data_IF_812665512584
#
_entry.id   IF_812665512584
#
_cell.length_a   1.000
_cell.length_b   1.000
_cell.length_c   1.000
_cell.angle_alpha   90.00
_cell.angle_beta   90.00
_cell.angle_gamma   90.00
#
_symmetry.space_group_name_H-M   'P 1'
#
loop_
_entity.id
_entity.type
_entity.pdbx_description
1 polymer ?
#
# COMPACT_ATOMS: atom_id res chain seq x y z
N UNK A 1 11.75 -9.81 15.49
CA UNK A 1 10.50 -8.89 14.76
C UNK A 1 9.36 -9.12 14.54
N UNK A 2 8.58 -7.84 13.88
CA UNK A 2 7.43 -7.35 14.62
C UNK A 2 5.95 -8.00 13.81
N UNK A 3 6.11 -8.08 12.73
CA UNK A 3 5.53 -9.05 12.28
C UNK A 3 6.46 -10.43 12.48
N UNK A 4 6.00 -11.01 13.64
CA UNK A 4 6.16 -12.77 14.22
C UNK A 4 5.98 -14.09 12.61
N UNK A 5 6.89 -14.04 11.74
CA UNK A 5 6.58 -15.06 10.71
C UNK A 5 7.86 -15.90 10.97
N UNK A 6 7.78 -17.79 11.06
CA UNK A 6 8.87 -18.28 10.63
C UNK A 6 9.50 -17.88 9.78
N UNK A 7 8.74 -17.98 8.70
CA UNK A 7 9.70 -17.61 7.64
C UNK A 7 10.45 -16.75 7.45
N UNK A 8 10.69 -15.53 8.39
CA UNK A 8 11.22 -14.33 8.74
C UNK A 8 12.12 -14.95 9.20
N UNK A 9 12.13 -15.62 10.25
CA UNK A 9 13.53 -16.12 11.09
C UNK A 9 14.01 -17.23 9.76
N UNK A 10 13.36 -18.18 8.99
CA UNK A 10 14.53 -18.72 8.15
C UNK A 10 15.18 -17.90 7.26
N UNK A 11 14.32 -16.36 6.97
CA UNK A 11 15.02 -15.49 5.84
C UNK A 11 16.44 -14.96 6.88
N UNK A 12 16.22 -14.56 7.73
CA UNK A 12 17.52 -14.19 8.70
C UNK A 12 18.43 -15.26 8.97
N UNK A 13 17.83 -16.62 9.83
CA UNK A 13 18.98 -17.55 10.21
C UNK A 13 19.83 -18.44 8.45
N UNK A 14 19.26 -18.15 7.12
CA UNK A 14 19.90 -18.12 6.11
C UNK A 14 21.05 -17.54 5.80
N UNK A 15 21.46 -16.37 6.63
CA UNK A 15 22.74 -15.63 6.32
C UNK A 15 22.96 -15.08 5.06
N UNK A 16 23.00 -15.50 4.12
CA UNK A 16 23.22 -15.47 2.47
C UNK A 16 22.02 -15.85 1.32
N UNK A 17 21.40 -15.09 0.33
CA UNK A 17 20.46 -15.36 -0.76
C UNK A 17 20.40 -14.92 -1.45
N UNK A 18 19.76 -15.52 -2.61
CA UNK A 18 19.71 -14.98 -3.75
C UNK A 18 18.29 -14.51 -3.87
N UNK A 19 18.18 -13.18 -4.76
CA UNK A 19 17.03 -12.66 -4.95
C UNK A 19 16.81 -13.18 -6.75
N UNK A 20 15.68 -13.86 -6.73
CA UNK A 20 15.52 -14.09 -8.21
C UNK A 20 14.25 -12.93 -9.05
N UNK A 21 14.91 -12.40 -9.68
CA UNK A 21 14.13 -11.18 -10.66
C UNK A 21 15.53 -10.01 -10.36
N UNK A 22 15.30 -8.84 -11.84
CA UNK A 22 16.08 -7.59 -11.99
C UNK A 22 15.36 -6.60 -11.93
N UNK A 23 13.92 -6.66 -11.13
CA UNK A 23 12.75 -5.45 -12.11
C UNK A 23 13.28 -4.75 -10.47
N UNK A 24 12.15 -3.83 -10.63
CA UNK A 24 11.71 -3.07 -9.14
C UNK A 24 11.32 -3.41 -8.28
N UNK A 25 10.67 -4.71 -7.64
CA UNK A 25 10.33 -5.14 -6.78
C UNK A 25 11.17 -6.09 -6.36
N UNK A 26 11.87 -6.45 -7.08
CA UNK A 26 13.64 -7.58 -6.75
C UNK A 26 14.22 -6.27 -5.87
N UNK A 27 14.65 -5.39 -6.55
CA UNK A 27 15.54 -4.36 -6.13
C UNK A 27 14.98 -3.59 -4.58
N UNK A 28 13.60 -3.73 -4.40
CA UNK A 28 13.14 -3.15 -3.31
C UNK A 28 13.07 -4.05 -2.46
N UNK A 29 13.24 -5.55 -2.25
CA UNK A 29 13.03 -6.64 -1.53
C UNK A 29 14.92 -6.92 -0.80
N UNK A 30 15.42 -6.84 -1.85
CA UNK A 30 16.70 -6.82 -1.95
C UNK A 30 17.19 -5.53 -1.33
N UNK A 31 16.93 -4.45 -1.21
CA UNK A 31 17.13 -3.38 -0.43
C UNK A 31 16.53 -3.32 1.34
N UNK A 32 15.32 -4.07 1.04
CA UNK A 32 14.96 -4.67 3.03
C UNK A 32 15.72 -5.40 3.19
N UNK A 33 16.45 -6.77 2.71
CA UNK A 33 16.33 -7.71 3.39
C UNK A 33 18.27 -7.45 3.66
N UNK A 34 18.88 -6.29 2.91
CA UNK A 34 20.43 -6.31 2.82
C UNK A 34 20.19 -5.59 4.16
N UNK A 35 19.48 -4.52 4.90
CA UNK A 35 19.27 -4.09 5.79
C UNK A 35 19.01 -4.05 7.07
N UNK A 36 18.96 -3.25 8.25
CA UNK A 36 18.38 -3.64 9.30
C UNK A 36 16.45 -3.15 9.43
N UNK A 37 16.01 -4.64 9.54
CA UNK A 37 16.10 -5.14 10.77
C UNK A 37 17.02 -6.94 10.21
N UNK A 38 16.62 -6.95 8.93
CA UNK A 38 17.76 -8.34 8.20
C UNK A 38 18.61 -8.65 8.39
N UNK A 39 19.78 -7.22 8.13
CA UNK A 39 21.32 -7.67 7.73
C UNK A 39 21.49 -8.91 7.19
N UNK A 40 20.94 -9.67 5.89
CA UNK A 40 20.60 -10.75 4.92
C UNK A 40 22.05 -10.17 3.97
N UNK A 41 22.88 -11.15 3.74
CA UNK A 41 23.59 -11.36 2.57
C UNK A 41 22.78 -11.52 1.22
N UNK A 42 22.60 -10.54 0.13
CA UNK A 42 21.88 -11.38 -1.53
C UNK A 42 23.55 -11.19 -2.07
N UNK A 43 23.93 -12.09 -2.30
CA UNK A 43 24.96 -12.77 -2.89
C UNK A 43 24.91 -12.40 -4.30
N UNK A 44 23.87 -12.45 -4.96
CA UNK A 44 23.32 -11.79 -6.47
C UNK A 44 21.99 -11.70 -7.12
N UNK A 45 21.61 -11.36 -7.77
CA UNK A 45 20.01 -11.46 -8.39
C UNK A 45 20.13 -12.29 -9.70
N UNK A 46 19.52 -12.92 -9.66
CA UNK A 46 18.88 -13.92 -10.44
C UNK A 46 18.08 -14.03 -11.82
N UNK A 47 17.94 -14.41 -12.99
CA UNK A 47 17.09 -13.84 -13.92
C UNK A 47 17.18 -14.98 -14.89
N UNK A 48 16.31 -15.72 -15.67
CA UNK A 48 16.23 -16.43 -16.53
C UNK A 48 16.90 -16.27 -17.89
N UNK A 49 17.51 -15.13 -18.34
CA UNK A 49 18.09 -14.99 -19.03
C UNK A 49 18.80 -13.23 -19.10
N UNK A 50 19.99 -13.36 -19.30
CA UNK A 50 20.68 -12.10 -19.19
C UNK A 50 20.43 -10.52 -20.16
N UNK A 51 19.49 -11.29 -21.34
CA UNK A 51 19.20 -10.22 -21.95
C UNK A 51 18.23 -9.34 -21.76
N UNK A 52 18.61 -8.21 -21.68
CA UNK A 52 17.44 -6.76 -21.43
C UNK A 52 17.24 -6.71 -20.45
N UNK A 53 18.41 -7.37 -19.13
CA UNK A 53 18.20 -7.27 -17.56
C UNK A 53 20.23 -6.59 -17.31
N UNK A 54 19.58 -5.53 -16.13
CA UNK A 54 20.71 -4.86 -16.08
C UNK A 54 22.02 -6.06 -15.10
N UNK A 55 22.81 -5.55 -15.41
CA UNK A 55 24.15 -6.24 -15.37
C UNK A 55 24.57 -6.25 -13.71
N UNK A 56 24.05 -5.15 -13.10
CA UNK A 56 24.22 -5.12 -11.32
C UNK A 56 22.87 -4.63 -10.83
N UNK A 57 22.58 -4.75 -9.74
CA UNK A 57 21.75 -4.45 -9.06
C UNK A 57 22.13 -4.36 -7.32
N UNK A 58 21.59 -3.25 -6.60
CA UNK A 58 22.31 -2.51 -5.44
C UNK A 58 23.70 -3.15 -5.27
N UNK A 59 24.80 -2.53 -6.17
CA UNK A 59 26.18 -3.13 -6.13
C UNK A 59 26.42 -4.76 -5.96
N UNK A 60 25.28 -5.92 -6.05
CA UNK A 60 25.43 -7.40 -6.70
C UNK A 60 24.96 -7.49 -8.26
N UNK A 61 25.96 -8.47 -8.36
CA UNK A 61 26.23 -9.28 -9.71
C UNK A 61 24.21 -9.72 -10.04
N UNK A 62 24.12 -9.25 -11.01
CA UNK A 62 22.57 -10.10 -12.17
C UNK A 62 23.23 -11.35 -12.87
N UNK A 63 22.89 -12.48 -12.39
CA UNK A 63 23.43 -13.66 -13.22
C UNK A 63 22.28 -15.02 -13.57
N UNK A 64 22.56 -15.48 -14.52
CA UNK A 64 21.55 -16.32 -15.00
C UNK A 64 21.12 -17.24 -13.89
N UNK A 65 19.75 -17.90 -14.09
CA UNK A 65 19.69 -19.11 -13.41
C UNK A 65 20.97 -20.59 -13.30
N UNK A 66 21.42 -20.87 -14.57
CA UNK A 66 22.32 -21.60 -14.89
C UNK A 66 23.85 -21.56 -14.32
N UNK A 67 23.97 -20.17 -14.32
CA UNK A 67 25.23 -20.14 -13.33
C UNK A 67 25.11 -20.12 -12.20
N UNK A 68 24.14 -19.37 -11.54
CA UNK A 68 23.76 -19.56 -10.22
C UNK A 68 23.74 -20.86 -9.31
N UNK A 69 22.78 -22.48 -10.80
CA UNK A 69 23.34 -23.29 -9.76
C UNK A 69 24.66 -23.88 -9.72
N UNK A 70 25.55 -23.66 -10.86
CA UNK A 70 26.96 -24.10 -11.17
C UNK A 70 27.70 -23.19 -9.55
N UNK A 71 27.27 -21.91 -8.50
CA UNK A 71 28.19 -21.27 -7.96
C UNK A 71 27.65 -21.25 -6.59
N UNK A 72 26.16 -21.94 -6.35
CA UNK A 72 25.77 -21.37 -4.83
C UNK A 72 25.21 -23.09 -4.85
N UNK A 73 25.46 -23.46 -3.17
CA UNK A 73 24.70 -25.06 -3.06
C UNK A 73 23.42 -24.98 -3.33
N UNK A 74 22.49 -26.10 -3.04
CA UNK A 74 21.01 -26.62 -3.51
C UNK A 74 20.34 -25.98 -2.43
N UNK A 75 20.25 -25.55 -1.24
CA UNK A 75 19.97 -24.86 -0.19
C UNK A 75 19.85 -23.85 0.21
N UNK A 76 20.82 -23.18 -0.94
CA UNK A 76 20.95 -21.54 -0.72
C UNK A 76 19.41 -20.99 -0.80
N UNK A 77 19.07 -20.44 0.02
CA UNK A 77 17.40 -20.10 -0.39
C UNK A 77 17.29 -18.94 -1.08
N UNK A 78 16.24 -19.12 -2.50
CA UNK A 78 15.73 -17.98 -3.39
C UNK A 78 14.52 -17.35 -3.01
N UNK A 79 14.79 -16.22 -2.71
CA UNK A 79 13.50 -14.85 -2.85
C UNK A 79 13.47 -14.66 -3.74
N UNK A 80 12.03 -15.09 -4.36
CA UNK A 80 11.38 -14.87 -5.66
C UNK A 80 10.73 -13.84 -5.46
N UNK A 81 10.84 -12.60 -6.13
CA UNK A 81 10.57 -11.20 -5.87
C UNK A 81 9.93 -10.50 -7.25
N UNK A 82 8.71 -10.89 -7.43
CA UNK A 82 7.99 -10.58 -8.57
C UNK A 82 6.86 -10.25 -8.72
N UNK A 83 5.92 -9.55 -9.78
CA UNK A 83 4.87 -8.92 -10.49
C UNK A 83 4.19 -10.70 -10.64
N UNK A 84 2.71 -10.39 -10.59
CA UNK A 84 1.84 -11.80 -10.08
C UNK A 84 2.11 -12.33 -11.79
N UNK A 85 1.84 -11.49 -12.78
CA UNK A 85 2.00 -11.99 -14.09
C UNK A 85 3.15 -12.54 -14.08
N UNK A 86 4.38 -12.82 -13.56
CA UNK A 86 5.52 -13.62 -14.05
C UNK A 86 5.48 -14.82 -12.81
N UNK A 87 4.32 -15.07 -12.31
CA UNK A 87 4.93 -15.82 -10.87
C UNK A 87 4.70 -17.48 -11.39
N UNK A 88 3.56 -17.65 -12.59
CA UNK A 88 3.71 -18.62 -12.73
C UNK A 88 5.14 -19.51 -13.98
N UNK A 89 5.20 -18.59 -14.46
CA UNK A 89 6.59 -18.86 -15.38
C UNK A 89 8.20 -19.15 -14.77
N UNK A 90 8.11 -18.28 -13.48
CA UNK A 90 9.04 -18.66 -12.38
C UNK A 90 8.84 -19.89 -11.74
N UNK A 91 7.79 -20.03 -11.56
CA UNK A 91 7.48 -21.08 -10.41
C UNK A 91 8.27 -22.46 -11.36
N UNK A 92 7.47 -22.42 -12.68
CA UNK A 92 8.09 -23.52 -13.68
C UNK A 92 9.69 -23.49 -13.62
N UNK A 93 10.07 -22.32 -13.73
CA UNK A 93 11.54 -22.53 -14.21
C UNK A 93 12.47 -22.78 -12.81
N UNK A 94 11.96 -22.33 -11.34
CA UNK A 94 12.95 -22.72 -10.38
C UNK A 94 12.34 -24.28 -10.17
N UNK A 95 11.47 -25.15 -10.36
CA UNK A 95 10.81 -26.18 -10.55
C UNK A 95 11.52 -27.38 -10.69
N UNK A 96 12.29 -26.95 -11.93
CA UNK A 96 13.38 -27.63 -12.95
C UNK A 96 14.96 -27.23 -12.21
N UNK A 97 15.20 -26.05 -11.25
CA UNK A 97 16.40 -26.04 -10.88
C UNK A 97 17.15 -26.62 -9.65
N UNK A 98 18.35 -26.91 -9.38
CA UNK A 98 18.83 -27.47 -8.00
C UNK A 98 18.08 -26.63 -6.61
N UNK A 99 17.70 -25.81 -6.69
CA UNK A 99 17.21 -24.96 -5.56
C UNK A 99 16.35 -25.55 -4.49
N UNK A 100 16.34 -25.82 -3.96
CA UNK A 100 15.21 -26.88 -2.53
C UNK A 100 13.92 -25.76 -1.86
N UNK A 101 15.34 -24.44 -1.24
CA UNK A 101 14.32 -23.36 -0.57
C UNK A 101 14.51 -22.02 -1.09
N UNK A 102 12.59 -22.20 -1.26
CA UNK A 102 12.30 -21.60 -2.35
C UNK A 102 11.22 -20.07 -1.25
N UNK A 103 11.34 -18.92 -1.31
CA UNK A 103 10.11 -18.07 -1.07
C UNK A 103 9.76 -17.45 -2.21
N UNK A 104 8.48 -17.49 -2.06
CA UNK A 104 7.63 -16.49 -2.98
C UNK A 104 7.12 -15.47 -2.30
N UNK A 105 7.64 -14.23 -2.87
CA UNK A 105 7.23 -12.57 -2.64
C UNK A 105 6.60 -11.88 -3.87
N UNK A 106 4.93 -12.17 -3.62
CA UNK A 106 4.39 -11.20 -5.10
C UNK A 106 4.28 -9.83 -4.11
N UNK A 107 4.33 -8.99 -5.46
CA UNK A 107 3.88 -7.59 -5.14
C UNK A 107 2.74 -6.89 -3.91
N UNK A 108 1.51 -8.02 -4.08
CA UNK A 108 0.96 -7.89 -3.53
C UNK A 108 0.45 -8.84 -1.96
N UNK A 109 1.62 -9.69 -1.92
CA UNK A 109 1.61 -10.96 -0.87
C UNK A 109 1.64 -9.97 0.55
N UNK A 110 1.04 -10.48 1.81
CA UNK A 110 1.31 -9.99 2.63
C UNK A 110 2.41 -10.66 3.56
N UNK A 111 3.25 -11.13 2.72
CA UNK A 111 4.77 -11.97 3.54
C UNK A 111 5.66 -10.73 2.79
N UNK A 112 5.40 -9.80 1.56
CA UNK A 112 6.12 -8.66 1.14
C UNK A 112 5.81 -7.59 1.74
N UNK A 113 4.45 -7.56 2.68
CA UNK A 113 3.78 -6.37 3.68
C UNK A 113 4.77 -6.38 4.81
N UNK A 114 4.50 -7.47 5.32
CA UNK A 114 5.35 -7.59 6.34
C UNK A 114 7.38 -7.66 6.43
N UNK A 115 7.35 -8.12 5.32
CA UNK A 115 8.69 -7.82 5.30
C UNK A 115 9.25 -6.11 5.34
N UNK A 116 8.76 -5.29 4.48
CA UNK A 116 8.94 -3.73 4.10
C UNK A 116 8.08 -2.91 5.72
N UNK A 117 6.96 -3.82 6.05
CA UNK A 117 6.84 -3.01 7.93
C UNK A 117 7.87 -2.99 9.06
N UNK A 118 8.17 -4.24 8.89
CA UNK A 118 9.55 -4.60 9.98
C UNK A 118 11.05 -3.79 9.35
N UNK A 119 11.51 -3.19 7.84
CA UNK A 119 12.21 -2.55 7.93
C UNK A 119 11.79 -1.28 8.02
N UNK A 120 10.54 -0.78 7.66
CA UNK A 120 9.98 0.80 8.15
C UNK A 120 10.28 1.04 9.35
N UNK A 121 10.17 -0.20 9.78
CA UNK A 121 9.44 0.15 11.73
C UNK A 121 11.19 0.56 12.47
N UNK A 122 12.50 -0.58 11.81
CA UNK A 122 13.76 0.00 12.26
C UNK A 122 14.16 0.93 11.42
N UNK A 123 13.78 1.63 10.90
CA UNK A 123 14.48 2.96 9.77
C UNK A 123 13.61 4.09 10.59
N UNK A 124 12.59 4.00 11.21
CA UNK A 124 11.64 4.78 11.64
C UNK A 124 12.04 5.05 13.37
N UNK A 125 12.71 4.17 13.90
CA UNK A 125 12.86 3.75 15.01
C UNK A 125 14.59 4.70 15.24
N UNK A 126 15.33 4.22 14.10
CA UNK A 126 16.88 4.64 14.36
C UNK A 126 16.93 6.29 14.05
N UNK A 127 15.87 7.11 13.21
CA UNK A 127 15.47 8.80 12.91
C UNK A 127 14.18 9.02 14.21
N UNK A 128 14.07 8.41 15.35
CA UNK A 128 13.78 9.29 16.34
C UNK A 128 12.04 9.10 16.15
N UNK A 129 11.52 8.25 15.01
CA UNK A 129 10.23 8.34 14.83
C UNK A 129 9.26 6.85 15.35
N UNK A 130 8.12 7.15 16.21
CA UNK A 130 7.40 6.28 16.38
C UNK A 130 6.78 5.42 15.25
N UNK A 131 7.11 4.09 15.18
CA UNK A 131 5.99 3.30 14.29
C UNK A 131 5.66 2.47 15.54
N UNK A 132 3.69 3.46 15.10
CA UNK A 132 2.83 2.85 16.15
C UNK A 132 2.13 1.58 15.31
N UNK A 133 2.26 -0.07 15.67
CA UNK A 133 1.38 -1.15 15.04
C UNK A 133 -0.05 -0.73 16.46
N UNK A 134 -0.94 -1.12 15.42
CA UNK A 134 -1.97 -0.92 16.25
C UNK A 134 -2.16 -1.76 16.87
N UNK A 135 -2.06 -2.89 16.94
CA UNK A 135 -2.78 -4.25 17.68
C UNK A 135 -1.57 -4.46 18.95
N UNK A 136 -0.33 -3.43 19.19
CA UNK A 136 0.35 -3.15 19.61
C UNK A 136 -0.35 -2.31 21.19
N UNK A 137 -0.74 -1.20 20.40
CA UNK A 137 -1.68 0.02 20.96
C UNK A 137 -2.66 0.03 21.53
N UNK A 138 -3.57 -1.28 21.22
CA UNK A 138 -4.96 -1.86 21.26
C UNK A 138 -4.84 -2.70 22.32
N UNK A 139 -3.63 -3.32 22.48
CA UNK A 139 -3.19 -4.73 23.45
C UNK A 139 -3.30 -3.80 25.01
N UNK A 140 -2.63 -2.44 25.15
CA UNK A 140 -2.20 -1.49 26.15
C UNK A 140 -3.47 -1.06 26.73
N UNK A 141 -3.83 -1.00 25.71
CA UNK A 141 -5.83 -0.41 26.41
C UNK A 141 -5.86 -0.78 27.48
N UNK A 142 -6.27 -0.86 29.34
CA UNK A 142 -6.93 -0.83 29.67
C UNK A 142 -8.72 -1.15 29.86
N UNK A 143 -9.06 -2.09 30.15
CA UNK A 143 -10.62 -2.44 29.88
C UNK A 143 -11.74 -1.68 30.33
N UNK A 144 -11.17 -0.83 31.38
CA UNK A 144 -12.00 0.13 31.68
C UNK A 144 -12.46 1.29 31.45
N UNK A 145 -12.46 1.49 30.24
CA UNK A 145 -12.65 2.98 30.03
C UNK A 145 -14.62 2.79 29.73
N UNK A 146 -15.30 3.86 30.29
CA UNK A 146 -16.55 3.70 29.92
C UNK A 146 -16.77 4.17 28.59
N UNK A 147 -17.70 3.88 28.08
CA UNK A 147 -18.35 3.56 26.80
C UNK A 147 -19.21 4.79 26.50
N UNK A 148 -18.68 5.90 26.38
CA UNK A 148 -19.44 6.43 24.73
C UNK A 148 -19.62 5.22 23.39
N UNK A 149 -21.36 5.14 23.21
CA UNK A 149 -21.48 4.46 21.95
C UNK A 149 -21.21 4.92 20.82
N UNK A 150 -19.71 4.40 20.45
CA UNK A 150 -19.03 5.39 19.25
C UNK A 150 -18.98 4.51 18.20
N UNK A 151 -19.09 4.56 17.01
CA UNK A 151 -19.67 3.79 15.96
C UNK A 151 -18.82 3.77 14.65
N UNK A 152 -18.29 2.51 14.11
CA UNK A 152 -17.14 2.67 12.79
C UNK A 152 -17.64 2.12 11.89
N UNK A 153 -18.14 2.51 10.83
CA UNK A 153 -18.05 3.07 9.28
C UNK A 153 -16.81 2.20 8.03
N UNK A 154 -16.60 1.28 7.92
CA UNK A 154 -15.79 1.07 6.81
C UNK A 154 -16.02 0.51 5.74
N UNK A 155 -15.57 0.82 4.80
CA UNK A 155 -17.00 0.48 3.26
C UNK A 155 -15.40 0.38 2.52
N UNK A 156 -16.24 -0.93 1.92
CA UNK A 156 -15.28 -1.72 0.68
C UNK A 156 -15.57 -1.23 -0.65
N UNK A 157 -14.78 -0.58 -1.57
CA UNK A 157 -14.58 0.05 -3.07
C UNK A 157 -15.06 -1.29 -3.64
N UNK A 158 -16.17 -1.35 -4.47
CA UNK A 158 -16.19 -2.62 -5.42
C UNK A 158 -16.67 -2.50 -6.55
N UNK A 159 -16.47 -2.67 -7.65
CA UNK A 159 -16.88 -2.37 -8.94
C UNK A 159 -16.87 -3.58 -10.14
N UNK A 160 -18.01 -3.15 -11.08
CA UNK A 160 -18.22 -3.88 -12.21
C UNK A 160 -16.78 -4.86 -13.10
N UNK A 161 -15.66 -4.06 -12.39
CA UNK A 161 -14.04 -4.36 -13.24
C UNK A 161 -13.75 -5.64 -12.13
N UNK A 162 -14.09 -5.92 -10.91
CA UNK A 162 -13.55 -6.72 -10.32
C UNK A 162 -13.86 -8.08 -10.44
N UNK A 163 -12.58 -9.13 -10.10
CA UNK A 163 -12.18 -10.72 -10.52
C UNK A 163 -13.29 -11.01 -9.34
N UNK A 164 -14.02 -12.31 -9.43
CA UNK A 164 -13.59 -13.18 -8.97
C UNK A 164 -13.14 -13.65 -7.90
N UNK A 165 -13.07 -13.56 -6.45
CA UNK A 165 -12.42 -14.16 -5.17
C UNK A 165 -12.34 -15.45 -5.17
N UNK A 166 -11.16 -16.11 -4.64
CA UNK A 166 -11.07 -17.35 -4.74
C UNK A 166 -10.78 -17.91 -3.08
N UNK A 167 -11.17 -16.73 -2.14
CA UNK A 167 -10.74 -16.62 -0.77
C UNK A 167 -12.04 -16.71 -0.16
N UNK A 168 -12.52 -16.86 1.13
CA UNK A 168 -13.85 -16.62 1.76
C UNK A 168 -13.21 -15.20 2.74
N UNK A 169 -14.17 -14.80 2.23
CA UNK A 169 -14.35 -13.31 3.01
C UNK A 169 -14.89 -13.01 3.42
N UNK A 170 -16.13 -14.00 4.41
CA UNK A 170 -17.01 -13.71 5.47
C UNK A 170 -16.33 -13.19 7.20
N UNK A 171 -15.10 -13.40 6.99
CA UNK A 171 -14.61 -12.44 8.41
C UNK A 171 -14.02 -11.05 7.97
N UNK A 172 -14.50 -10.61 6.89
CA UNK A 172 -14.46 -8.77 6.48
C UNK A 172 -16.24 -8.65 6.37
N UNK A 173 -17.11 -9.53 6.88
CA UNK A 173 -18.49 -8.61 6.74
C UNK A 173 -19.11 -7.56 7.80
N UNK A 174 -17.78 -7.36 8.34
CA UNK A 174 -17.75 -5.27 8.95
C UNK A 174 -17.54 -4.17 8.15
N UNK A 175 -17.61 -4.59 6.49
CA UNK A 175 -16.89 -3.71 5.80
C UNK A 175 -18.10 -3.28 4.73
N UNK A 176 -18.80 -2.70 4.61
CA UNK A 176 -19.81 -2.53 3.97
C UNK A 176 -19.96 -2.37 2.73
N UNK A 177 -20.28 -2.63 1.56
CA UNK A 177 -19.83 -2.76 0.10
C UNK A 177 -20.22 -1.32 -0.30
N UNK A 178 -19.59 -0.40 -1.13
CA UNK A 178 -20.32 0.72 -1.70
C UNK A 178 -19.53 0.48 -3.25
N UNK A 179 -20.36 0.83 -4.28
CA UNK A 179 -20.30 0.44 -5.45
C UNK A 179 -19.97 1.84 -6.24
N UNK A 180 -18.70 1.79 -6.62
CA UNK A 180 -18.04 2.46 -7.33
C UNK A 180 -18.01 2.85 -9.08
N UNK A 181 -18.27 4.06 -9.17
CA UNK A 181 -18.92 4.62 -10.78
C UNK A 181 -20.05 4.06 -11.20
N UNK A 182 -21.17 3.84 -10.00
CA UNK A 182 -22.23 3.48 -10.85
C UNK A 182 -22.94 4.19 -11.47
N UNK A 183 -22.78 5.14 -11.74
CA UNK A 183 -23.12 6.39 -12.61
C UNK A 183 -22.71 5.96 -14.06
N UNK A 184 -22.02 5.36 -14.30
CA UNK A 184 -21.48 4.79 -15.52
C UNK A 184 -21.37 2.97 -15.70
N UNK A 185 -22.25 2.37 -14.89
CA UNK A 185 -22.82 0.89 -14.88
C UNK A 185 -24.09 0.80 -14.94
N UNK A 186 -24.71 0.09 -15.90
CA UNK A 186 -25.89 -0.70 -15.49
C UNK A 186 -25.89 -1.78 -14.89
N UNK A 187 -25.00 -2.47 -14.34
CA UNK A 187 -24.58 -3.39 -13.19
C UNK A 187 -24.38 -3.09 -12.16
N UNK A 188 -25.30 -2.76 -11.35
CA UNK A 188 -24.83 -2.47 -9.80
C UNK A 188 -25.65 -3.58 -9.12
N UNK A 189 -24.86 -4.24 -8.39
CA UNK A 189 -25.81 -5.06 -7.52
C UNK A 189 -25.94 -5.21 -5.77
N UNK A 190 -25.08 -3.85 -5.50
CA UNK A 190 -24.88 -3.10 -3.94
C UNK A 190 -25.98 -2.51 -3.66
N UNK A 191 -26.27 -2.50 -2.13
CA UNK A 191 -27.07 -1.66 -1.70
C UNK A 191 -26.60 -0.36 -1.74
N UNK A 192 -24.95 -0.06 -1.07
CA UNK A 192 -24.75 1.61 -1.52
C UNK A 192 -24.30 1.56 -2.63
N UNK A 193 -24.17 2.55 -3.25
CA UNK A 193 -23.80 3.38 -4.85
C UNK A 193 -23.12 4.60 -4.44
N UNK A 194 -22.14 5.47 -5.09
CA UNK A 194 -21.31 6.31 -5.13
C UNK A 194 -21.92 7.18 -5.95
N UNK A 195 -23.34 7.29 -6.55
CA UNK A 195 -24.01 8.24 -7.80
C UNK A 195 -25.46 8.60 -6.76
N UNK A 196 -25.82 8.04 -5.41
CA UNK A 196 -26.65 8.68 -4.97
C UNK A 196 -26.50 9.85 -4.20
N UNK A 197 -27.05 11.02 -4.16
CA UNK A 197 -27.10 12.50 -3.12
C UNK A 197 -25.78 13.20 -3.96
N UNK A 198 -25.22 14.46 -3.47
CA UNK A 198 -23.90 14.42 -3.50
C UNK A 198 -22.79 13.81 -3.61
N UNK A 199 -21.97 14.17 -4.70
CA UNK A 199 -21.73 12.71 -5.39
C UNK A 199 -20.82 13.42 -6.76
N UNK A 200 -19.71 12.66 -7.11
CA UNK A 200 -19.11 12.34 -8.21
C UNK A 200 -18.55 11.04 -9.12
N UNK A 201 -19.03 10.37 -8.55
CA UNK A 201 -19.78 9.09 -9.70
C UNK A 201 -19.05 8.96 -10.99
N UNK A 202 -20.09 10.10 -11.79
CA UNK A 202 -19.14 9.75 -13.03
C UNK A 202 -17.81 9.96 -13.76
N UNK A 203 -17.42 10.93 -12.50
CA UNK A 203 -15.61 10.77 -12.53
C UNK A 203 -14.71 9.49 -12.39
N UNK A 204 -15.51 8.19 -11.79
CA UNK A 204 -15.13 7.19 -11.55
C UNK A 204 -13.81 6.64 -12.53
N UNK A 205 -13.82 6.98 -13.87
CA UNK A 205 -12.19 6.83 -14.41
C UNK A 205 -11.34 7.68 -14.36
N UNK A 206 -11.10 8.62 -13.60
CA UNK A 206 -10.58 9.11 -13.68
C UNK A 206 -10.11 9.11 -11.49
N UNK A 207 -10.85 9.64 -11.14
CA UNK A 207 -11.03 9.46 -9.57
C UNK A 207 -10.88 7.77 -8.77
N UNK A 208 -11.13 6.92 -9.90
CA UNK A 208 -11.28 5.61 -9.23
C UNK A 208 -11.99 5.69 -7.89
N UNK A 209 -11.41 4.77 -6.57
CA UNK A 209 -12.03 4.48 -5.33
C UNK A 209 -12.69 5.65 -4.35
N UNK A 210 -12.10 6.79 -5.12
CA UNK A 210 -12.01 7.97 -4.67
C UNK A 210 -13.32 9.02 -4.60
N UNK A 211 -13.88 8.41 -5.45
CA UNK A 211 -15.65 8.56 -5.73
C UNK A 211 -16.18 7.69 -4.50
N UNK A 212 -16.03 6.70 -4.06
CA UNK A 212 -16.56 6.12 -3.33
C UNK A 212 -16.14 7.23 -1.77
N UNK A 213 -15.07 7.45 -1.44
CA UNK A 213 -14.54 8.83 -0.65
C UNK A 213 -14.97 9.59 -0.73
N UNK A 214 -15.69 10.50 -1.83
CA UNK A 214 -16.16 11.59 -1.67
C UNK A 214 -17.88 11.25 -1.24
N UNK A 215 -18.36 10.16 -2.21
CA UNK A 215 -19.71 10.37 -1.10
C UNK A 215 -19.48 9.67 0.09
N UNK A 216 -18.58 9.07 1.26
CA UNK A 216 -18.52 9.21 2.55
C UNK A 216 -18.48 10.38 2.85
N UNK A 217 -18.02 11.29 2.43
CA UNK A 217 -17.45 12.60 2.94
C UNK A 217 -18.98 13.30 3.07
N UNK A 218 -18.92 13.07 2.04
CA UNK A 218 -20.95 13.88 1.97
C UNK A 218 -21.97 13.19 3.13
N UNK A 219 -21.87 11.42 3.18
CA UNK A 219 -22.57 11.09 3.63
C UNK A 219 -22.49 10.17 4.68
N UNK A 220 -21.24 9.78 5.06
CA UNK A 220 -20.89 8.91 6.32
C UNK A 220 -21.01 9.97 7.70
N UNK A 221 -21.64 9.12 8.59
CA UNK A 221 -22.49 9.42 9.86
C UNK A 221 -21.27 8.71 11.60
N UNK A 222 -20.47 7.65 10.50
CA UNK A 222 -20.26 6.86 11.98
C UNK A 222 -19.39 7.86 12.62
N UNK A 223 -18.54 7.15 13.76
CA UNK A 223 -17.83 7.97 14.73
C UNK A 223 -15.92 7.90 14.07
N UNK A 224 -15.96 6.44 13.42
CA UNK A 224 -14.90 6.09 12.37
C UNK A 224 -15.27 6.11 11.33
N UNK A 225 -14.68 6.28 10.32
CA UNK A 225 -14.93 6.22 8.84
C UNK A 225 -14.04 6.08 8.02
N UNK A 226 -14.03 5.06 6.84
CA UNK A 226 -12.78 3.97 6.32
C UNK A 226 -13.26 3.86 5.34
N UNK A 227 -12.16 3.71 4.50
CA UNK A 227 -12.51 3.27 2.79
C UNK A 227 -11.25 1.77 3.19
N UNK A 228 -11.79 0.93 1.86
CA UNK A 228 -10.92 -0.29 1.95
C UNK A 228 -11.40 -1.00 0.42
N UNK A 229 -10.60 -2.22 -0.10
CA UNK A 229 -10.37 -2.01 -1.38
C UNK A 229 -11.11 -3.93 -1.48
N UNK A 230 -11.54 -4.05 -2.65
CA UNK A 230 -12.29 -5.19 -2.52
C UNK A 230 -11.37 -6.39 -2.55
N UNK A 231 -10.10 -6.20 -2.61
CA UNK A 231 -9.10 -7.78 -2.56
C UNK A 231 -8.20 -6.89 -1.27
N UNK A 232 -8.39 -5.83 -0.97
CA UNK A 232 -7.51 -5.70 0.51
C UNK A 232 -8.21 -5.22 2.05
N UNK A 233 -8.22 -6.09 3.10
CA UNK A 233 -9.12 -5.96 3.91
C UNK A 233 -8.07 -5.31 4.99
N UNK A 234 -8.56 -5.02 6.41
CA UNK A 234 -7.90 -4.63 7.18
C UNK A 234 -8.16 -5.75 8.10
N UNK A 235 -6.95 -6.36 9.16
CA UNK A 235 -6.84 -7.30 9.85
C UNK A 235 -7.07 -6.82 11.41
N UNK A 236 -8.59 -6.36 11.44
CA UNK A 236 -9.27 -6.16 12.69
C UNK A 236 -10.02 -7.12 12.76
N UNK A 237 -10.15 -7.57 14.03
CA UNK A 237 -11.04 -9.11 14.59
C UNK A 237 -11.54 -7.63 15.73
N UNK A 238 -13.04 -8.52 16.09
CA UNK A 238 -14.34 -7.51 16.86
C UNK A 238 -13.80 -7.05 17.85
N UNK A 239 -12.85 -7.64 18.39
CA UNK A 239 -12.03 -6.84 19.38
C UNK A 239 -11.49 -5.71 19.69
N UNK A 240 -10.87 -6.08 18.38
CA UNK A 240 -9.68 -4.80 18.31
C UNK A 240 -10.56 -4.00 18.02
N UNK A 241 -11.86 -3.89 16.73
CA UNK A 241 -12.43 -2.73 16.69
C UNK A 241 -12.72 -2.16 17.83
N UNK A 242 -13.58 -2.63 18.64
CA UNK A 242 -14.29 -2.93 19.76
C UNK A 242 -13.32 -1.64 20.54
N UNK A 243 -12.12 -2.12 20.71
CA UNK A 243 -10.71 -1.62 21.38
C UNK A 243 -10.50 0.08 20.28
N UNK A 244 -10.88 -0.22 19.26
CA UNK A 244 -10.48 1.20 18.56
C UNK A 244 -11.03 2.34 19.01
N UNK A 245 -12.58 1.85 18.97
CA UNK A 245 -13.98 3.23 19.03
C UNK A 245 -13.45 3.82 21.04
N UNK A 246 -12.85 2.73 21.45
CA UNK A 246 -12.67 3.29 22.92
C UNK A 246 -11.04 3.87 23.10
N UNK A 247 -10.22 3.72 22.03
CA UNK A 247 -9.34 3.95 21.88
C UNK A 247 -8.73 5.79 21.99
N UNK A 248 -7.56 6.61 22.10
CA UNK A 248 -7.64 8.02 21.69
C UNK A 248 -6.79 7.68 19.96
N UNK A 249 -6.91 6.31 19.81
CA UNK A 249 -6.22 6.69 17.88
C UNK A 249 -6.71 7.10 17.18
N UNK A 250 -6.49 8.57 16.71
CA UNK A 250 -6.69 9.08 15.09
C UNK A 250 -7.24 8.76 14.38
N UNK A 251 -5.98 8.06 13.44
CA UNK A 251 -5.95 7.49 11.81
C UNK A 251 -5.56 6.05 12.15
N UNK A 252 -6.12 5.16 11.17
CA UNK A 252 -5.49 3.86 11.09
C UNK A 252 -5.21 3.70 9.95
N UNK A 253 -3.68 4.08 8.98
CA UNK A 253 -3.58 3.60 7.42
C UNK A 253 -3.01 2.27 7.72
N UNK A 254 -2.50 1.90 6.56
CA UNK A 254 -1.98 0.42 6.43
C UNK A 254 -0.57 0.50 5.94
N UNK A 255 0.45 -0.64 6.02
CA UNK A 255 1.64 -0.62 6.18
C UNK A 255 2.36 -0.22 4.56
N UNK A 256 2.95 1.42 4.63
CA UNK A 256 3.10 1.69 3.15
C UNK A 256 3.56 1.10 2.30
N UNK A 257 3.65 0.88 1.23
CA UNK A 257 4.00 1.02 -0.12
C UNK A 257 5.41 1.22 -0.57
N UNK A 258 6.54 0.49 -0.56
CA UNK A 258 8.06 1.13 -0.76
C UNK A 258 8.54 1.20 -2.09
N UNK A 259 8.77 2.74 -1.94
CA UNK A 259 9.53 3.35 -4.12
C UNK A 259 10.91 2.75 -3.36
N UNK A 260 12.06 2.27 -4.65
CA UNK A 260 13.20 2.89 -4.34
C UNK A 260 13.93 3.27 -6.22
N UNK A 261 14.20 4.42 -6.03
CA UNK A 261 15.06 5.30 -5.32
C UNK A 261 14.29 5.89 -4.14
N UNK A 262 13.15 6.49 -5.28
CA UNK A 262 12.25 7.47 -4.57
C UNK A 262 10.64 7.77 -5.20
N UNK A 263 9.85 7.76 -4.45
CA UNK A 263 8.25 8.14 -4.54
C UNK A 263 8.26 8.70 -5.98
N UNK A 264 9.02 10.03 -6.23
CA UNK A 264 9.48 10.65 -7.55
C UNK A 264 9.16 9.70 -8.47
N UNK A 265 11.16 9.47 -8.80
CA UNK A 265 11.49 8.88 -9.77
C UNK A 265 10.59 7.44 -10.39
N UNK A 266 9.58 6.94 -8.96
CA UNK A 266 9.03 5.86 -9.62
C UNK A 266 7.76 6.06 -10.01
N UNK A 267 7.04 7.53 -9.56
CA UNK A 267 6.24 8.21 -10.32
C UNK A 267 6.63 8.47 -11.64
N UNK A 268 7.20 9.18 -12.21
CA UNK A 268 7.98 9.56 -13.58
C UNK A 268 7.84 8.26 -14.12
N UNK A 269 8.34 7.25 -13.57
CA UNK A 269 8.38 5.74 -14.21
C UNK A 269 7.11 5.39 -14.59
N UNK A 270 6.19 5.27 -13.89
CA UNK A 270 5.07 4.42 -14.00
C UNK A 270 3.67 5.41 -14.62
N UNK A 271 3.90 6.84 -14.48
CA UNK A 271 2.94 7.97 -14.81
C UNK A 271 3.05 8.54 -15.40
N UNK A 272 2.21 9.57 -15.82
CA UNK A 272 2.91 10.68 -16.59
C UNK A 272 3.10 12.01 -15.86
N UNK A 273 4.81 12.14 -15.33
CA UNK A 273 5.68 13.48 -15.26
C UNK A 273 4.59 14.68 -14.91
N UNK A 274 4.06 15.05 -16.08
CA UNK A 274 3.10 16.45 -15.81
C UNK A 274 2.16 16.30 -15.01
N UNK A 275 1.58 15.14 -14.74
CA UNK A 275 0.22 14.95 -13.65
C UNK A 275 0.78 15.63 -11.84
N UNK A 276 2.32 14.93 -11.81
CA UNK A 276 2.91 15.50 -10.96
C UNK A 276 3.23 16.98 -10.65
N UNK A 277 3.49 17.39 -11.49
CA UNK A 277 3.92 19.07 -11.75
C UNK A 277 2.78 19.70 -11.55
N UNK A 278 1.77 19.65 -12.07
CA UNK A 278 0.36 20.29 -11.92
C UNK A 278 0.20 20.14 -10.31
N UNK A 279 0.24 18.84 -9.60
CA UNK A 279 0.04 18.45 -8.50
C UNK A 279 0.97 19.52 -7.70
N UNK A 280 2.22 19.45 -7.78
CA UNK A 280 3.00 20.41 -6.91
C UNK A 280 2.21 21.89 -7.00
N UNK A 281 2.06 21.77 -8.25
CA UNK A 281 1.71 23.63 -8.15
C UNK A 281 0.56 23.72 -7.83
N UNK A 282 -0.17 22.73 -7.49
CA UNK A 282 -1.88 22.56 -6.19
C UNK A 282 -1.64 23.11 -5.50
N UNK A 283 -0.59 22.83 -4.49
CA UNK A 283 -0.16 22.33 -3.19
C UNK A 283 0.12 24.03 -2.92
N UNK A 284 1.01 24.65 -4.15
CA UNK A 284 1.81 25.80 -4.49
C UNK A 284 0.57 26.68 -4.03
N UNK A 285 -0.55 26.57 -4.88
CA UNK A 285 -1.61 27.77 -5.26
C UNK A 285 -2.32 27.61 -3.43
N UNK A 286 -3.02 26.36 -3.57
CA UNK A 286 -3.95 26.02 -2.80
C UNK A 286 -3.95 25.71 -1.12
N UNK A 287 -2.48 25.34 -0.60
CA UNK A 287 -2.18 24.47 0.88
C UNK A 287 -0.53 24.48 0.80
N UNK A 288 -0.06 26.18 0.89
CA UNK A 288 1.33 25.82 0.16
C UNK A 288 1.99 25.53 1.70
N UNK A 289 1.54 25.47 3.01
CA UNK A 289 1.80 25.05 4.09
C UNK A 289 2.15 23.79 3.65
N UNK A 290 1.71 22.76 2.81
CA UNK A 290 2.31 21.31 2.96
C UNK A 290 3.00 20.78 1.76
N UNK A 291 3.90 22.04 1.40
CA UNK A 291 4.82 22.21 0.01
C UNK A 291 6.02 21.65 0.61
N UNK A 292 6.59 21.62 1.44
CA UNK A 292 7.41 20.94 2.53
C UNK A 292 7.37 19.28 2.44
N UNK A 293 6.16 19.69 2.98
CA UNK A 293 5.80 17.66 3.32
C UNK A 293 5.92 17.06 2.01
N UNK A 294 5.19 17.87 1.27
CA UNK A 294 5.26 16.94 -0.37
C UNK A 294 6.91 16.50 -0.80
N UNK A 295 8.25 17.61 -0.90
CA UNK A 295 9.26 17.42 -1.09
C UNK A 295 9.51 16.30 0.13
N UNK A 296 9.43 16.37 0.86
CA UNK A 296 9.86 14.97 1.69
C UNK A 296 8.94 13.89 1.37
N UNK A 297 8.43 13.67 0.81
CA UNK A 297 7.36 12.50 -0.03
C UNK A 297 7.95 12.17 -1.13
N UNK A 298 8.49 13.51 -2.51
CA UNK A 298 8.89 13.24 -3.47
C UNK A 298 10.69 12.56 -3.40
N UNK A 299 10.95 13.02 -2.50
CA UNK A 299 12.63 12.54 -1.55
C UNK A 299 12.74 10.87 -1.10
N UNK A 300 11.79 10.97 -0.44
CA UNK A 300 11.14 9.63 0.29
C UNK A 300 11.21 7.79 -0.26
N UNK A 301 11.16 7.73 0.27
CA UNK A 301 10.75 5.78 0.28
C UNK A 301 9.79 4.93 -0.01
N UNK A 302 8.64 5.94 0.90
CA UNK A 302 7.35 5.02 1.04
C UNK A 302 6.50 6.22 1.26
N UNK A 303 5.13 5.70 0.63
CA UNK A 303 3.94 6.35 0.48
C UNK A 303 2.54 5.43 0.71
N UNK A 304 1.61 5.78 1.48
CA UNK A 304 0.44 4.96 1.90
C UNK A 304 -0.06 5.10 0.39
N UNK A 305 -0.53 3.53 -0.17
CA UNK A 305 -1.20 3.21 -1.77
C UNK A 305 -2.26 2.77 -1.26
N UNK A 306 -3.05 2.88 -1.81
CA UNK A 306 -4.76 2.76 -2.28
C UNK A 306 -5.79 3.33 -1.32
N UNK A 307 -5.19 3.93 -1.00
CA UNK A 307 -6.25 5.19 -0.44
C UNK A 307 -6.87 4.60 0.96
N UNK A 308 -6.09 3.30 1.22
CA UNK A 308 -6.73 2.79 2.16
C UNK A 308 -6.33 3.73 3.96
N UNK A 309 -7.46 3.96 4.49
CA UNK A 309 -7.08 4.41 6.12
C UNK A 309 -9.02 4.31 6.45
N UNK A 310 -8.60 4.11 7.92
CA UNK A 310 -9.67 4.32 8.58
C UNK A 310 -9.05 5.74 9.53
N UNK A 311 -10.30 6.77 9.81
CA UNK A 311 -9.83 7.85 10.75
C UNK A 311 -11.47 8.28 11.16
N UNK A 312 -11.22 8.84 12.46
CA UNK A 312 -12.41 9.74 13.29
C UNK A 312 -13.14 10.62 11.90
N UNK A 313 -14.05 10.87 12.21
CA UNK A 313 -15.08 11.20 11.12
C UNK A 313 -14.53 12.80 11.20
N UNK A 314 -14.35 13.49 11.89
CA UNK A 314 -13.73 15.36 11.89
C UNK A 314 -12.33 15.16 11.02
N UNK A 315 -11.44 14.30 11.12
CA UNK A 315 -10.49 14.41 10.24
C UNK A 315 -10.73 13.53 9.17
N UNK A 316 -11.62 12.55 8.79
CA UNK A 316 -12.03 12.33 7.38
C UNK A 316 -12.36 12.73 6.86
N UNK A 317 -13.01 14.09 7.63
CA UNK A 317 -14.24 15.47 6.71
C UNK A 317 -12.66 16.16 6.47
N UNK A 318 -11.83 16.86 6.93
CA UNK A 318 -11.17 17.60 6.80
C UNK A 318 -9.79 17.09 5.89
N UNK A 319 -9.53 15.94 6.25
CA UNK A 319 -9.10 15.36 4.87
C UNK A 319 -9.73 15.28 3.57
N UNK A 320 -10.43 14.64 3.28
CA UNK A 320 -11.04 15.26 1.86
C UNK A 320 -11.42 16.27 1.42
N UNK A 321 -12.03 17.49 2.34
CA UNK A 321 -11.94 18.63 1.87
C UNK A 321 -10.67 19.16 1.56
N UNK A 322 -9.54 19.17 2.42
CA UNK A 322 -7.96 19.41 1.64
C UNK A 322 -7.91 18.55 0.72
N UNK A 323 -7.98 17.20 0.18
CA UNK A 323 -7.65 16.12 -0.58
C UNK A 323 -8.55 17.00 -2.12
N UNK A 324 -9.79 17.01 -1.99
CA UNK A 324 -10.76 17.17 -3.30
C UNK A 324 -10.25 18.77 -3.63
N UNK A 325 -10.43 19.91 -3.26
CA UNK A 325 -9.65 21.36 -3.34
C UNK A 325 -8.35 21.54 -4.36
N UNK A 326 -7.37 20.43 -4.14
CA UNK A 326 -6.43 20.22 -4.48
C UNK A 326 -6.82 19.06 -5.58
N UNK A 327 -6.96 18.03 -5.58
CA UNK A 327 -7.45 17.17 -6.91
C UNK A 327 -8.62 17.97 -7.72
N UNK A 328 -9.48 18.74 -7.46
CA UNK A 328 -10.36 20.08 -8.60
C UNK A 328 -9.05 20.79 -9.16
N UNK A 329 -8.42 21.34 -8.54
CA UNK A 329 -7.46 21.92 -9.43
C UNK A 329 -6.86 21.07 -10.24
N UNK A 330 -6.25 19.99 -9.78
CA UNK A 330 -5.59 19.30 -11.24
C UNK A 330 -6.25 18.62 -12.07
N UNK A 331 -7.94 18.22 -11.80
CA UNK A 331 -8.74 17.91 -12.68
C UNK A 331 -9.18 18.87 -14.44
N UNK A 332 -8.89 19.99 -13.46
CA UNK A 332 -8.70 21.13 -14.32
C UNK A 332 -7.44 21.35 -15.19
N UNK A 333 -6.35 21.40 -14.78
CA UNK A 333 -4.95 21.61 -14.96
C UNK A 333 -4.23 20.34 -15.75
N UNK A 334 -4.81 19.06 -15.57
CA UNK A 334 -4.09 17.82 -16.16
C UNK A 334 -4.82 17.54 -17.36
N UNK A 335 -4.12 16.86 -18.64
CA UNK A 335 -4.49 16.53 -19.95
C UNK A 335 -5.32 15.28 -19.18
N UNK A 336 -6.18 15.22 -19.88
CA UNK A 336 -7.07 13.91 -19.39
C UNK A 336 -6.15 12.70 -20.76
N UNK A 337 -6.04 11.33 -20.29
CA UNK A 337 -5.55 10.33 -21.30
C UNK A 337 -6.30 9.74 -21.70
N UNK A 338 -6.13 9.17 -22.94
CA UNK A 338 -6.80 8.19 -24.17
C UNK A 338 -6.59 6.51 -23.38
N UNK A 339 -5.15 6.68 -22.53
CA UNK A 339 -4.89 5.37 -21.90
C UNK A 339 -5.86 5.19 -21.08
N UNK A 340 -6.61 4.06 -20.75
CA UNK A 340 -8.00 3.77 -19.81
C UNK A 340 -6.82 4.27 -18.25
N UNK A 341 -5.73 3.25 -18.26
CA UNK A 341 -4.73 3.52 -17.17
C UNK A 341 -4.07 4.15 -16.33
N UNK A 342 -3.48 5.40 -17.36
CA UNK A 342 -2.72 6.73 -17.27
C UNK A 342 -4.38 7.96 -16.76
N UNK A 343 -5.44 7.28 -17.38
CA UNK A 343 -6.53 8.39 -17.24
C UNK A 343 -6.70 8.13 -15.68
N UNK A 344 -6.12 7.28 -14.84
CA UNK A 344 -6.62 7.10 -13.55
C UNK A 344 -5.73 8.29 -12.66
N UNK A 345 -5.32 8.82 -13.36
CA UNK A 345 -4.08 10.01 -12.54
C UNK A 345 -4.67 10.42 -11.53
N UNK A 346 -6.41 11.19 -11.19
CA UNK A 346 -6.18 11.85 -9.86
C UNK A 346 -6.29 10.74 -8.93
N UNK A 347 -6.67 9.08 -9.30
CA UNK A 347 -6.73 8.47 -7.90
C UNK A 347 -5.41 8.37 -7.48
N UNK A 348 -3.93 8.19 -8.91
CA UNK A 348 -2.80 8.43 -8.52
C UNK A 348 -2.28 9.35 -7.57
N UNK A 349 -2.20 9.93 -7.86
CA UNK A 349 -1.81 11.59 -7.29
C UNK A 349 -2.84 11.54 -6.25
N UNK A 350 -4.26 11.46 -5.53
CA UNK A 350 -4.35 11.21 -3.87
C UNK A 350 -4.01 10.07 -3.31
N UNK A 351 -3.34 8.63 -4.10
CA UNK A 351 -2.18 8.07 -2.92
C UNK A 351 -0.87 8.47 -2.19
N UNK A 352 -0.29 9.35 -3.18
CA UNK A 352 0.50 10.18 -2.62
C UNK A 352 0.12 11.31 -1.78
N UNK A 353 -0.76 12.49 -1.48
CA UNK A 353 -1.75 13.40 -1.22
C UNK A 353 -2.14 12.77 -0.01
N UNK A 354 -2.55 11.34 -0.04
CA UNK A 354 -2.77 10.90 1.51
C UNK A 354 -1.58 11.16 2.19
N UNK A 355 -0.16 10.38 1.94
CA UNK A 355 0.81 10.41 2.19
C UNK A 355 1.38 11.99 3.37
N UNK A 356 1.22 12.53 2.11
CA UNK A 356 2.03 14.12 2.28
C UNK A 356 0.66 14.87 3.32
N UNK A 357 -0.94 14.22 3.91
CA UNK A 357 -1.80 14.88 4.76
C UNK A 357 -1.18 14.76 6.32
N UNK A 358 -1.17 13.57 6.12
CA UNK A 358 -0.16 11.89 7.49
C UNK A 358 1.15 12.45 8.08
N UNK A 359 1.66 12.82 6.93
CA UNK A 359 3.42 13.44 7.34
C UNK A 359 3.09 14.89 7.98
N UNK A 360 2.42 15.60 7.40
CA UNK A 360 2.24 16.89 7.68
C UNK A 360 1.60 17.31 9.19
N UNK A 361 0.60 16.24 9.31
CA UNK A 361 -0.40 16.14 11.14
C UNK A 361 0.18 14.78 11.80
N UNK A 362 1.57 14.78 11.49
CA UNK A 362 2.15 13.61 12.37
C UNK A 362 2.36 13.01 13.75
N UNK A 363 2.39 14.99 14.00
CA UNK A 363 2.41 15.22 15.88
C UNK A 363 1.32 15.61 16.09
N UNK A 364 0.41 16.06 15.64
CA UNK A 364 -1.12 16.21 15.58
C UNK A 364 -1.79 14.86 16.04
N UNK A 365 -1.85 13.95 15.38
CA UNK A 365 -2.86 12.52 14.94
C UNK A 365 -1.69 11.71 15.58
N UNK A 366 -2.32 10.65 16.03
CA UNK A 366 -2.07 9.22 17.02
C UNK A 366 -2.69 8.62 15.52
N UNK A 367 -1.52 8.73 14.35
CA UNK A 367 -1.31 7.15 13.08
C UNK A 367 -0.75 6.34 13.66
N UNK A 368 -1.92 5.01 13.57
CA UNK A 368 -1.56 3.46 13.77
C UNK A 368 -1.43 3.14 12.44
N UNK A 369 -0.58 1.98 12.80
CA UNK A 369 -0.34 1.29 11.30
C UNK A 369 -1.68 -0.16 11.51
N UNK A 370 -2.28 -0.56 10.96
CA UNK A 370 -2.93 -1.80 10.41
C UNK A 370 -1.74 -2.50 9.47
N UNK A 371 -2.11 -4.09 10.01
CA UNK A 371 -2.43 -5.08 9.25
C UNK A 371 -3.21 -5.36 7.91
N UNK A 372 -2.62 -5.49 6.48
CA UNK A 372 -4.05 -5.89 5.59
C UNK A 372 -3.90 -6.84 5.05
N UNK A 373 -4.62 -7.91 4.68
CA UNK A 373 -4.77 -9.13 4.06
C UNK A 373 -5.32 -8.66 2.68
N UNK A 374 -4.08 -9.19 1.30
CA UNK A 374 -4.57 -9.41 0.51
C UNK A 374 -5.33 -10.49 0.09
N UNK A 375 -6.47 -10.60 -0.59
CA UNK A 375 -7.12 -11.65 -0.94
C UNK A 375 -6.79 -12.14 -2.61
N UNK A 376 -7.21 -13.10 -2.74
CA UNK A 376 -6.59 -13.63 -4.40
C UNK A 376 -7.18 -13.72 -5.30
#
# INVERSE_FOLDING_TARGET
MLYERDIFKQIVESRTILVYGASVVATQVGQCLMDDPYNVRVAAFVVTHAQGNPKVVLKRPVITLEVAEQVFPKDTLVIVACVEKNRKSIKNELAKSVFTEVIYLTFESDLWTGIRGNYMRSRLDNLGYRYRLLQEELRELKEEVEAQEKTIGVYRAVSQYDKELTEDISNYDWEDEIFVGAALSDKCSCRLRDDVGDNISTENRKYCELTALYWLWKNATADYVGLCHYRRHFCLSEKERAKLLKSDIDVVVTVPVMNYPCVLEIYERDHDPDDWKVMKKAIMVKQPDYLFDLIKVERGNFYFGYNMFIAKNQIFKDYCKWLFDILDYCNKHCIPKEDAYQNRFLGFLGERLLTVYMLHHYDDFKIAIADKHFVE
#
